data_IF_408007504990
#
_entry.id   IF_408007504990
#
_cell.length_a   1.000
_cell.length_b   1.000
_cell.length_c   1.000
_cell.angle_alpha   90.00
_cell.angle_beta   90.00
_cell.angle_gamma   90.00
#
_symmetry.space_group_name_H-M   'P 1'
#
loop_
_entity.id
_entity.type
_entity.pdbx_description
1 polymer ?
#
# COMPACT_ATOMS: atom_id res chain seq x y z
N UNK A 1 -14.85 0.37 4.24
CA UNK A 1 -13.49 -0.02 4.03
C UNK A 1 -12.78 -0.19 5.37
N UNK A 2 -12.05 -1.25 5.33
CA UNK A 2 -11.14 -1.26 6.58
C UNK A 2 -9.64 -1.45 5.68
N UNK A 3 -8.35 -0.93 6.31
CA UNK A 3 -7.21 -1.29 5.68
C UNK A 3 -6.25 -1.82 6.53
N UNK A 4 -6.07 -3.09 5.93
CA UNK A 4 -4.93 -3.93 7.02
C UNK A 4 -3.24 -3.66 6.95
N UNK A 5 -2.93 -3.37 7.85
CA UNK A 5 -2.02 -2.26 7.54
C UNK A 5 -0.26 -3.67 8.37
N UNK A 6 0.65 -3.31 7.53
CA UNK A 6 1.49 -4.42 8.60
C UNK A 6 3.14 -3.35 7.98
N UNK A 7 3.69 -2.90 9.00
CA UNK A 7 4.99 -2.53 9.08
C UNK A 7 5.99 -3.25 9.18
N UNK A 8 7.07 -3.97 8.06
CA UNK A 8 7.71 -4.55 8.04
C UNK A 8 9.35 -3.50 8.10
N UNK A 9 10.40 -3.80 9.29
CA UNK A 9 11.37 -3.58 9.60
C UNK A 9 12.68 -4.27 9.38
N UNK A 10 13.28 -4.60 8.20
CA UNK A 10 14.42 -5.27 8.30
C UNK A 10 15.95 -4.52 8.41
N UNK A 11 17.16 -5.51 8.56
CA UNK A 11 18.44 -4.83 8.58
C UNK A 11 18.67 -3.90 9.72
N UNK A 12 17.88 -4.38 10.87
CA UNK A 12 18.01 -3.62 12.17
C UNK A 12 18.66 -4.31 13.65
N UNK A 13 19.46 -4.45 13.50
CA UNK A 13 19.82 -5.36 14.48
C UNK A 13 19.89 -5.55 15.76
N UNK A 14 19.83 -3.39 15.73
CA UNK A 14 20.09 -2.76 17.28
C UNK A 14 18.25 -2.70 17.75
N UNK A 15 17.15 -2.70 16.73
CA UNK A 15 16.02 -2.49 17.21
C UNK A 15 15.06 -3.71 18.04
N UNK A 16 14.39 -3.35 19.07
CA UNK A 16 13.98 -4.10 20.64
C UNK A 16 12.57 -3.34 20.23
N UNK A 17 11.79 -4.53 20.84
CA UNK A 17 10.22 -3.90 21.16
C UNK A 17 9.84 -2.72 21.32
N UNK A 18 10.84 -2.87 23.18
CA UNK A 18 10.28 -1.67 24.03
C UNK A 18 10.84 -0.12 22.62
N UNK A 19 12.40 -0.30 21.65
CA UNK A 19 12.76 0.84 20.98
C UNK A 19 11.28 1.03 19.96
N UNK A 20 11.05 0.28 19.19
CA UNK A 20 9.95 0.05 17.99
C UNK A 20 8.33 0.60 19.32
N UNK A 21 7.90 0.51 19.83
CA UNK A 21 6.85 0.42 21.07
C UNK A 21 6.72 2.63 21.12
N UNK A 22 8.31 2.63 21.72
CA UNK A 22 8.84 4.33 21.45
C UNK A 22 8.65 5.03 20.25
N UNK A 23 8.63 4.17 19.44
CA UNK A 23 8.51 4.81 17.59
C UNK A 23 7.35 4.59 17.88
N UNK A 24 6.26 3.75 17.51
CA UNK A 24 5.10 3.82 17.59
C UNK A 24 4.51 4.98 18.26
N UNK A 25 4.74 5.15 19.83
CA UNK A 25 3.71 6.53 20.62
C UNK A 25 4.68 7.87 20.23
N UNK A 26 5.46 7.64 19.80
CA UNK A 26 6.14 9.24 19.27
C UNK A 26 5.73 9.37 17.85
N UNK A 27 5.34 9.03 16.82
CA UNK A 27 4.88 8.58 15.65
C UNK A 27 3.09 8.91 15.68
N UNK A 28 2.70 8.59 16.57
CA UNK A 28 1.00 8.65 16.75
C UNK A 28 0.26 7.87 16.35
N UNK A 29 1.04 6.58 16.10
CA UNK A 29 0.43 5.28 15.36
C UNK A 29 -0.86 4.97 15.55
N UNK A 30 -2.08 4.48 15.35
CA UNK A 30 -3.04 3.86 15.41
C UNK A 30 -3.93 3.32 15.17
N UNK A 31 -3.34 1.90 15.55
CA UNK A 31 -3.91 0.73 15.14
C UNK A 31 -4.97 -0.07 15.80
N UNK A 32 -6.09 -0.67 14.96
CA UNK A 32 -6.92 -1.25 15.90
C UNK A 32 -6.52 -2.77 16.02
N UNK A 33 -6.38 -4.01 17.36
CA UNK A 33 -6.04 -4.81 16.84
C UNK A 33 -4.48 -4.72 17.06
N UNK A 34 -3.52 -3.90 17.43
CA UNK A 34 -2.14 -4.52 16.65
C UNK A 34 -1.03 -5.17 17.57
N UNK A 35 -0.55 -5.92 16.43
CA UNK A 35 0.20 -6.55 16.90
C UNK A 35 1.99 -6.52 17.22
N UNK A 36 2.88 -6.47 17.75
CA UNK A 36 4.47 -6.19 17.61
C UNK A 36 5.00 -7.70 17.73
N UNK A 37 5.34 -8.03 17.13
CA UNK A 37 6.36 -9.51 16.14
C UNK A 37 7.09 -9.13 15.79
N UNK A 38 7.87 -9.98 16.33
CA UNK A 38 9.57 -10.27 15.84
C UNK A 38 9.49 -12.15 15.03
N UNK A 39 10.21 -11.97 13.98
CA UNK A 39 10.66 -12.92 12.84
C UNK A 39 11.70 -13.30 12.48
N UNK A 40 12.09 -14.20 11.58
CA UNK A 40 13.30 -14.08 11.13
C UNK A 40 13.84 -13.22 10.28
N UNK A 41 12.74 -12.27 9.40
CA UNK A 41 12.87 -11.13 8.78
C UNK A 41 13.81 -9.45 9.76
N UNK A 42 12.75 -9.44 10.60
CA UNK A 42 13.05 -9.05 11.33
C UNK A 42 11.68 -8.59 12.25
N UNK A 43 10.99 -6.88 12.77
CA UNK A 43 10.15 -6.44 13.69
C UNK A 43 8.98 -6.26 12.56
N UNK A 44 7.93 -6.82 12.98
CA UNK A 44 6.59 -6.82 12.21
C UNK A 44 5.89 -5.90 13.64
N UNK A 45 4.87 -4.71 12.70
CA UNK A 45 3.90 -4.01 13.30
C UNK A 45 2.68 -3.85 12.50
N UNK A 46 1.55 -4.66 12.92
CA UNK A 46 0.61 -5.27 12.30
C UNK A 46 -0.99 -4.77 12.59
N UNK A 47 -2.03 -4.45 12.24
CA UNK A 47 -3.43 -4.25 12.85
C UNK A 47 -4.06 -3.47 11.50
N UNK A 48 -5.42 -2.96 11.98
CA UNK A 48 -6.59 -2.65 11.03
C UNK A 48 -6.97 -1.18 11.44
N UNK A 49 -7.21 -0.57 10.52
CA UNK A 49 -7.42 0.64 10.68
C UNK A 49 -8.61 1.58 9.62
N UNK A 50 -9.96 2.30 9.88
CA UNK A 50 -10.93 2.71 9.00
C UNK A 50 -10.42 3.43 8.24
N UNK A 51 -9.56 4.35 8.10
CA UNK A 51 -8.64 4.40 6.77
C UNK A 51 -6.95 4.54 6.46
N UNK A 52 -6.60 5.26 6.32
CA UNK A 52 -5.35 5.29 5.94
C UNK A 52 -4.83 5.49 7.61
N UNK A 53 -3.81 4.59 8.06
CA UNK A 53 -3.47 4.84 9.30
C UNK A 53 -2.62 6.24 10.05
N UNK A 54 -2.88 7.34 10.49
CA UNK A 54 -2.49 7.98 10.78
C UNK A 54 -1.04 8.18 10.99
N UNK A 55 -0.07 8.15 11.23
CA UNK A 55 1.66 8.26 12.01
C UNK A 55 2.31 7.28 11.11
N UNK A 56 1.70 6.71 10.14
CA UNK A 56 2.38 5.01 10.00
C UNK A 56 3.86 5.89 9.10
N UNK A 57 3.51 6.60 8.07
CA UNK A 57 4.53 6.86 7.31
C UNK A 57 5.38 7.94 7.80
N UNK A 58 5.11 8.87 9.01
CA UNK A 58 6.00 9.21 9.56
C UNK A 58 7.13 8.31 10.66
N UNK A 59 6.09 7.11 11.34
CA UNK A 59 7.11 6.04 12.06
C UNK A 59 8.24 5.13 10.90
N UNK A 60 7.63 4.94 9.61
CA UNK A 60 8.43 4.32 8.77
C UNK A 60 9.58 5.02 8.67
N UNK A 61 9.82 6.57 8.41
CA UNK A 61 10.58 7.34 8.32
C UNK A 61 11.32 7.87 9.26
N UNK A 62 10.67 7.21 10.45
CA UNK A 62 11.97 7.58 11.51
C UNK A 62 12.46 6.44 12.23
N UNK A 63 12.22 4.97 12.02
CA UNK A 63 12.46 4.20 11.99
C UNK A 63 13.87 3.42 11.00
N UNK A 64 13.49 4.26 9.60
CA UNK A 64 14.79 4.02 8.35
C UNK A 64 15.82 5.31 8.33
N UNK A 65 15.87 6.39 9.16
CA UNK A 65 16.23 7.22 10.14
C UNK A 65 16.88 6.77 10.80
N UNK A 66 16.56 6.40 11.93
CA UNK A 66 17.49 6.26 13.68
C UNK A 66 18.62 5.19 13.24
N UNK A 67 18.04 4.06 12.55
CA UNK A 67 18.48 2.90 12.31
C UNK A 67 19.29 2.72 11.08
N UNK A 68 20.12 2.75 10.98
CA UNK A 68 21.57 3.09 9.68
C UNK A 68 21.25 1.97 9.60
N UNK A 69 21.27 1.31 8.01
CA UNK A 69 21.05 0.34 7.40
C UNK A 69 19.86 -0.17 7.40
N UNK A 70 18.47 0.21 8.18
CA UNK A 70 17.24 -0.18 8.23
C UNK A 70 16.77 -0.03 7.09
N UNK A 71 15.50 -0.91 6.50
CA UNK A 71 15.00 -0.92 5.39
C UNK A 71 13.55 -1.08 6.02
N UNK A 72 12.96 -0.16 5.84
CA UNK A 72 11.28 -0.21 6.13
C UNK A 72 10.40 -0.48 5.04
N UNK A 73 9.61 -1.28 5.28
CA UNK A 73 8.43 -1.58 4.59
C UNK A 73 7.03 -1.28 5.14
N UNK A 74 6.22 -0.29 4.41
CA UNK A 74 4.24 -0.34 4.21
C UNK A 74 3.73 -0.81 3.67
N UNK A 75 3.11 -2.15 4.19
CA UNK A 75 2.16 -2.52 3.40
C UNK A 75 0.83 -2.19 3.54
N UNK A 76 0.07 -1.80 3.12
CA UNK A 76 -1.36 -1.23 2.83
C UNK A 76 -2.42 -2.14 2.42
N UNK A 77 -3.22 -3.09 2.89
CA UNK A 77 -4.10 -3.80 2.20
C UNK A 77 -5.51 -3.06 2.69
N UNK A 78 -6.38 -2.53 1.15
CA UNK A 78 -7.90 -2.58 1.23
C UNK A 78 -8.56 -2.94 0.71
N UNK A 79 -9.20 -3.47 1.49
CA UNK A 79 -10.64 -4.16 0.74
C UNK A 79 -12.07 -3.17 0.28
N UNK A 80 -11.99 -3.52 -1.27
CA UNK A 80 -12.78 -1.91 -1.20
C UNK A 80 -13.58 -3.24 -2.61
N UNK A 81 -15.28 -3.01 -1.61
CA UNK A 81 -16.47 -3.61 -2.28
C UNK A 81 -16.61 -4.43 -3.80
N UNK A 82 -16.14 -3.38 -4.69
CA UNK A 82 -15.99 -3.34 -5.75
C UNK A 82 -14.65 -3.73 -6.78
N UNK A 83 -13.93 -4.50 -5.91
CA UNK A 83 -12.51 -5.34 -6.71
C UNK A 83 -12.90 -6.43 -6.59
N UNK A 84 -12.16 -7.30 -7.79
CA UNK A 84 -12.11 -9.30 -7.66
C UNK A 84 -11.20 -9.12 -7.06
N UNK A 85 -10.08 -8.65 -6.09
CA UNK A 85 -8.96 -8.81 -5.42
C UNK A 85 -8.91 -7.42 -4.78
N UNK A 86 -7.74 -7.76 -3.31
CA UNK A 86 -7.90 -6.54 -2.80
C UNK A 86 -6.88 -5.51 -3.24
N UNK A 87 -6.89 -4.51 -2.90
CA UNK A 87 -5.88 -2.95 -3.43
C UNK A 87 -4.74 -2.91 -2.55
N UNK A 88 -4.11 -3.36 -2.64
CA UNK A 88 -2.62 -3.19 -2.42
C UNK A 88 -1.62 -2.08 -2.59
N UNK A 89 -0.82 -1.31 -1.33
CA UNK A 89 0.37 -0.41 -1.61
C UNK A 89 1.39 -0.64 -0.91
N UNK A 90 2.76 -1.16 -1.49
CA UNK A 90 4.22 -1.39 -0.66
C UNK A 90 4.75 -0.03 -0.90
N UNK A 91 5.01 0.16 0.07
CA UNK A 91 6.24 1.73 0.77
C UNK A 91 7.38 1.23 1.40
N UNK A 92 8.02 1.75 0.39
CA UNK A 92 9.85 1.15 0.94
C UNK A 92 10.72 2.24 1.43
N UNK A 93 11.09 2.56 3.06
CA UNK A 93 11.84 3.50 3.23
C UNK A 93 13.01 2.85 3.77
N UNK A 94 14.66 4.05 3.65
CA UNK A 94 15.97 3.51 3.71
C UNK A 94 16.54 5.30 4.10
N UNK A 95 16.75 5.37 4.88
CA UNK A 95 17.41 6.76 5.35
C UNK A 95 16.70 7.84 5.83
N UNK A 96 15.74 7.33 6.10
CA UNK A 96 14.18 8.20 6.25
C UNK A 96 14.15 8.99 5.16
N UNK A 97 13.97 8.19 3.68
CA UNK A 97 13.53 8.92 2.39
C UNK A 97 12.64 7.49 1.47
N UNK A 98 11.35 7.70 1.10
CA UNK A 98 10.72 6.97 0.52
C UNK A 98 11.64 6.91 -0.82
N UNK A 99 11.49 5.10 -1.06
CA UNK A 99 11.91 4.75 -2.55
C UNK A 99 11.43 4.29 -3.39
N UNK A 100 11.05 5.40 -4.24
CA UNK A 100 9.58 5.17 -5.14
C UNK A 100 10.29 4.05 -6.03
N UNK A 101 10.78 3.92 -6.60
CA UNK A 101 11.57 2.55 -7.57
C UNK A 101 11.20 1.42 -7.19
N UNK A 102 11.12 1.35 -5.45
CA UNK A 102 10.92 0.15 -4.81
C UNK A 102 9.09 -0.19 -4.42
N UNK A 103 8.41 1.22 -4.38
CA UNK A 103 7.45 0.76 -4.30
C UNK A 103 6.50 0.51 -4.59
N UNK A 104 5.26 0.01 -4.92
CA UNK A 104 4.57 -0.62 -5.53
C UNK A 104 3.26 -0.26 -5.19
N UNK A 105 2.04 -0.39 -6.24
CA UNK A 105 0.78 -0.43 -5.74
C UNK A 105 0.10 -1.08 -6.91
N UNK A 106 -1.06 -2.47 -6.25
CA UNK A 106 -1.62 -3.70 -7.39
C UNK A 106 -3.09 -3.97 -6.79
N UNK A 107 -3.90 -4.26 -7.51
CA UNK A 107 -5.15 -4.73 -6.98
C UNK A 107 -6.47 -3.22 -7.81
N UNK A 108 -5.67 -2.35 -7.88
CA UNK A 108 -6.70 -1.05 -8.36
C UNK A 108 -7.21 -1.61 -9.92
N UNK A 109 -6.02 -1.98 -10.33
CA UNK A 109 -6.47 -2.37 -11.86
C UNK A 109 -7.58 -3.26 -12.30
N UNK A 110 -8.49 -3.40 -12.84
CA UNK A 110 -9.25 -4.72 -13.43
C UNK A 110 -8.26 -5.41 -14.12
N UNK A 111 -8.50 -6.59 -14.13
CA UNK A 111 -7.87 -7.54 -14.79
C UNK A 111 -8.21 -7.46 -16.79
N UNK A 112 -9.39 -6.22 -16.68
CA UNK A 112 -9.93 -6.97 -18.28
C UNK A 112 -9.48 -5.11 -18.39
N UNK A 113 -8.87 -4.26 -17.46
CA UNK A 113 -8.65 -2.96 -18.02
C UNK A 113 -7.56 -2.51 -19.35
N UNK A 114 -6.69 -3.55 -19.67
CA UNK A 114 -5.41 -3.88 -20.93
C UNK A 114 -6.33 -3.74 -22.11
N UNK A 115 -7.61 -5.02 -21.97
CA UNK A 115 -8.17 -5.51 -22.72
C UNK A 115 -9.50 -4.43 -23.24
N UNK A 116 -9.69 -3.64 -22.09
CA UNK A 116 -10.39 -2.04 -22.64
C UNK A 116 -9.64 -0.86 -23.42
N UNK A 117 -8.74 -0.92 -22.70
CA UNK A 117 -7.88 -0.24 -23.21
C UNK A 117 -7.44 -0.11 -24.96
N UNK A 118 -6.84 -1.69 -24.84
CA UNK A 118 -6.95 -1.78 -26.14
C UNK A 118 -8.23 -2.08 -27.55
N UNK A 119 -9.29 -2.03 -26.48
CA UNK A 119 -10.82 -2.25 -27.47
C UNK A 119 -10.88 -0.32 -28.03
N UNK A 120 -10.82 0.22 -27.10
CA UNK A 120 -10.81 1.76 -27.17
C UNK A 120 -9.72 2.47 -28.10
N UNK A 121 -8.73 1.60 -28.41
CA UNK A 121 -7.68 2.31 -29.34
C UNK A 121 -7.96 1.33 -30.76
N UNK A 122 -8.48 0.53 -31.17
CA UNK A 122 -8.99 -0.28 -32.16
C UNK A 122 -9.88 0.32 -32.76
N UNK A 123 -11.15 0.72 -31.97
CA UNK A 123 -12.18 1.54 -32.06
C UNK A 123 -11.94 2.92 -32.42
N UNK A 124 -10.79 4.13 -32.24
CA UNK A 124 -10.17 4.66 -32.66
C UNK A 124 -9.71 4.52 -33.87
N UNK A 125 -9.56 3.82 -34.14
CA UNK A 125 -8.66 3.08 -35.51
C UNK A 125 -9.97 2.94 -36.57
N UNK A 126 -10.87 3.24 -36.39
CA UNK A 126 -11.77 3.01 -37.29
C UNK A 126 -12.65 1.27 -36.75
N UNK A 127 -12.12 0.33 -35.57
CA UNK A 127 -12.37 -1.14 -35.94
C UNK A 127 -13.27 -1.37 -34.40
N UNK A 128 -14.76 -1.33 -34.69
CA UNK A 128 -15.72 -1.53 -33.33
C UNK A 128 -16.58 -0.31 -33.52
N UNK A 129 -17.36 0.03 -32.14
CA UNK A 129 -17.86 0.89 -31.23
C UNK A 129 -17.40 1.58 -30.38
N UNK A 130 -17.05 3.14 -30.66
CA UNK A 130 -16.00 3.56 -29.69
C UNK A 130 -16.94 3.94 -28.62
N UNK A 131 -18.21 4.63 -28.41
CA UNK A 131 -19.29 4.32 -27.75
C UNK A 131 -19.30 3.40 -26.54
N UNK A 132 -19.64 2.29 -26.88
CA UNK A 132 -19.16 1.26 -26.28
C UNK A 132 -17.90 0.83 -25.63
N UNK A 133 -17.05 0.73 -26.31
CA UNK A 133 -14.97 0.67 -25.43
C UNK A 133 -15.31 2.36 -24.58
N UNK A 134 -15.86 2.78 -24.95
CA UNK A 134 -15.02 4.07 -23.81
C UNK A 134 -16.51 4.07 -22.81
N UNK A 135 -17.29 3.72 -22.88
CA UNK A 135 -18.46 3.53 -21.98
C UNK A 135 -17.75 2.53 -20.58
N UNK A 136 -16.90 1.56 -21.20
CA UNK A 136 -16.15 0.86 -19.87
C UNK A 136 -14.89 1.49 -19.06
N UNK A 137 -14.54 2.16 -19.60
CA UNK A 137 -13.42 3.32 -19.45
C UNK A 137 -14.36 4.50 -18.28
N UNK A 138 -15.59 5.24 -18.83
CA UNK A 138 -16.04 6.01 -18.06
C UNK A 138 -17.10 5.34 -16.88
N UNK A 139 -17.83 4.18 -16.90
CA UNK A 139 -18.41 4.07 -16.22
C UNK A 139 -16.91 3.06 -14.57
N UNK A 140 -16.44 2.70 -15.27
CA UNK A 140 -14.81 2.58 -14.23
C UNK A 140 -14.50 3.75 -13.34
N UNK A 141 -14.62 4.73 -14.35
CA UNK A 141 -13.93 6.32 -13.89
C UNK A 141 -14.95 7.06 -12.90
N UNK A 142 -16.27 7.15 -12.95
CA UNK A 142 -17.61 7.33 -12.39
C UNK A 142 -17.40 6.37 -11.07
N UNK A 143 -17.25 5.07 -10.82
CA UNK A 143 -17.76 4.08 -10.04
C UNK A 143 -18.65 3.69 -10.12
N UNK A 144 -19.25 3.52 -11.00
CA UNK A 144 -20.98 2.82 -11.53
C UNK A 144 -20.86 1.34 -12.06
N UNK A 145 -19.62 0.97 -12.18
CA UNK A 145 -18.55 0.01 -12.60
C UNK A 145 -18.61 -1.23 -11.38
#
# INVERSE_FOLDING_TARGET
>A
MSTWNVITVTEAPRLTERKLSKAIDRAGLCLSDEQIIEDEDGWKVCGNSKYEAEGIYDLAADLSRRHTGACVEVLQEWDTRDADEAGQSLDVYTGGERQRARSQESGLVPVDLVQSIAAVRAALGGSGDLAAAARWLIDGLDGSR
#
